data_IF_000027373530
#
_entry.id   IF_000027373530
#
_cell.length_a   1.000
_cell.length_b   1.000
_cell.length_c   1.000
_cell.angle_alpha   90.00
_cell.angle_beta   90.00
_cell.angle_gamma   90.00
#
_symmetry.space_group_name_H-M   'P 1'
#
loop_
_entity.id
_entity.type
_entity.pdbx_description
1 polymer ?
#
# COMPACT_ATOMS: atom_id res chain seq x y z
N UNK A 1 -11.79 27.45 1.08
CA UNK A 1 -11.49 26.29 0.48
C UNK A 1 -12.54 26.02 -0.28
N UNK A 2 -12.45 25.64 -1.46
CA UNK A 2 -14.17 25.07 -2.62
C UNK A 2 -13.77 23.55 -1.97
N UNK A 3 -15.02 23.32 -1.91
CA UNK A 3 -15.37 21.56 -1.56
C UNK A 3 -15.13 21.05 -2.95
N UNK A 4 -13.99 20.03 -2.87
CA UNK A 4 -12.96 19.68 -4.07
C UNK A 4 -13.77 18.31 -3.89
N UNK A 5 -14.70 17.98 -4.09
CA UNK A 5 -15.63 16.58 -4.24
C UNK A 5 -14.63 15.45 -5.49
N UNK A 6 -14.58 14.55 -4.66
CA UNK A 6 -14.05 13.30 -5.84
C UNK A 6 -15.06 12.77 -6.94
N UNK A 7 -14.10 13.07 -8.23
CA UNK A 7 -14.62 12.97 -9.29
C UNK A 7 -15.09 10.89 -9.38
N UNK A 8 -15.61 10.22 -9.52
CA UNK A 8 -15.94 9.02 -8.97
C UNK A 8 -16.45 8.70 -10.37
N UNK A 9 -17.02 9.02 -10.76
CA UNK A 9 -17.90 8.73 -12.86
C UNK A 9 -18.75 9.46 -12.59
N UNK A 10 -20.16 8.94 -13.66
CA UNK A 10 -21.54 9.51 -13.92
C UNK A 10 -22.23 8.78 -13.37
N UNK A 11 -23.55 9.37 -13.48
CA UNK A 11 -24.44 8.35 -13.14
C UNK A 11 -24.77 7.47 -14.50
N UNK A 12 -25.68 6.20 -14.36
CA UNK A 12 -26.00 5.21 -15.37
C UNK A 12 -27.69 5.67 -15.43
N UNK A 13 -28.18 5.79 -16.50
CA UNK A 13 -29.46 5.87 -16.70
C UNK A 13 -29.77 4.38 -16.69
N UNK A 14 -30.92 3.93 -15.81
CA UNK A 14 -31.50 2.98 -15.64
C UNK A 14 -31.96 2.23 -16.26
N UNK A 15 -32.73 2.84 -17.33
CA UNK A 15 -33.76 2.26 -18.54
C UNK A 15 -32.37 2.45 -20.05
N UNK A 16 -31.32 3.11 -20.07
CA UNK A 16 -30.53 3.31 -21.25
C UNK A 16 -29.51 2.04 -21.40
N UNK A 17 -29.28 1.72 -19.81
CA UNK A 17 -27.68 1.01 -18.88
C UNK A 17 -26.40 2.07 -19.54
N UNK A 18 -26.74 3.77 -20.16
CA UNK A 18 -25.66 4.54 -20.80
C UNK A 18 -25.78 5.56 -19.95
N UNK A 19 -23.93 5.91 -19.48
CA UNK A 19 -23.78 6.96 -18.61
C UNK A 19 -24.52 8.08 -18.91
N UNK A 20 -25.01 9.38 -18.00
CA UNK A 20 -25.28 10.39 -18.32
C UNK A 20 -24.34 11.17 -17.75
N UNK A 21 -24.55 12.95 -18.59
CA UNK A 21 -23.95 14.07 -18.13
C UNK A 21 -23.32 14.26 -16.37
N UNK A 22 -24.14 13.50 -15.72
CA UNK A 22 -24.69 14.33 -14.70
C UNK A 22 -23.45 13.05 -13.77
N UNK A 23 -22.50 13.75 -12.84
CA UNK A 23 -21.24 13.28 -12.14
C UNK A 23 -21.86 13.00 -10.94
N UNK A 24 -20.38 11.71 -10.65
CA UNK A 24 -21.22 11.18 -9.32
C UNK A 24 -19.76 11.58 -8.63
N UNK A 25 -20.00 12.77 -6.99
CA UNK A 25 -19.19 13.11 -6.77
C UNK A 25 -19.59 12.91 -5.13
N UNK A 26 -18.28 12.30 -4.90
CA UNK A 26 -17.89 11.75 -3.23
C UNK A 26 -17.63 12.81 -2.41
N UNK A 27 -17.80 12.68 -1.18
CA UNK A 27 -16.82 13.92 -0.31
C UNK A 27 -15.95 13.31 0.34
N UNK A 28 -14.59 13.74 0.44
CA UNK A 28 -13.78 13.20 0.94
C UNK A 28 -13.77 12.81 2.33
N UNK A 29 -14.27 13.61 3.11
CA UNK A 29 -14.88 14.09 4.56
C UNK A 29 -15.71 12.71 5.09
N UNK A 30 -16.09 12.07 4.37
CA UNK A 30 -16.88 10.70 4.27
C UNK A 30 -15.66 9.51 4.75
N UNK A 31 -14.87 9.55 3.98
CA UNK A 31 -13.05 8.92 4.07
C UNK A 31 -12.23 8.57 5.81
N UNK A 32 -13.05 9.40 6.59
CA UNK A 32 -12.83 8.94 7.82
C UNK A 32 -13.76 7.87 8.57
N UNK A 33 -14.42 7.18 7.33
CA UNK A 33 -14.97 5.72 7.97
C UNK A 33 -14.34 4.53 7.27
N UNK A 34 -14.72 3.80 7.43
CA UNK A 34 -14.97 2.48 6.22
C UNK A 34 -15.81 2.67 5.71
N UNK A 35 -15.29 1.69 4.09
CA UNK A 35 -15.80 1.47 3.11
C UNK A 35 -15.98 0.14 2.54
N UNK A 36 -16.65 -0.49 1.80
CA UNK A 36 -16.70 -1.89 1.26
C UNK A 36 -16.86 -1.65 0.19
N UNK A 37 -15.99 -2.20 -0.91
CA UNK A 37 -16.56 -2.33 -2.45
C UNK A 37 -16.58 -3.92 -2.69
N UNK A 38 -17.86 -4.27 -3.20
CA UNK A 38 -17.96 -5.35 -3.63
C UNK A 38 -18.68 -5.77 -4.81
N UNK A 39 -18.82 -6.74 -5.58
CA UNK A 39 -19.24 -6.94 -6.78
C UNK A 39 -18.56 -8.44 -7.47
N UNK A 40 -18.51 -8.40 -8.86
CA UNK A 40 -18.13 -9.98 -9.21
C UNK A 40 -16.78 -9.84 -10.04
N UNK A 41 -16.41 -10.74 -10.57
CA UNK A 41 -15.04 -10.70 -11.41
C UNK A 41 -15.49 -9.74 -12.67
N UNK A 42 -14.85 -8.37 -12.65
CA UNK A 42 -15.01 -8.06 -14.24
C UNK A 42 -15.83 -6.79 -13.73
N UNK A 43 -16.51 -6.71 -12.90
CA UNK A 43 -17.16 -6.05 -12.66
C UNK A 43 -16.88 -3.91 -12.17
N UNK A 44 -15.34 -3.78 -12.12
CA UNK A 44 -14.69 -2.72 -12.33
C UNK A 44 -14.59 -2.27 -10.47
N UNK A 45 -14.48 -3.43 -9.64
CA UNK A 45 -13.88 -3.20 -8.48
C UNK A 45 -12.47 -2.21 -8.08
N UNK A 46 -11.65 -2.88 -8.87
CA UNK A 46 -10.54 -2.10 -8.89
C UNK A 46 -10.65 -1.22 -9.56
N UNK A 47 -11.08 -0.86 -10.79
CA UNK A 47 -11.45 0.64 -11.53
C UNK A 47 -11.98 1.72 -10.63
N UNK A 48 -13.01 1.28 -9.72
CA UNK A 48 -13.11 2.65 -8.53
C UNK A 48 -12.13 2.81 -7.53
N UNK A 49 -11.72 1.85 -7.08
CA UNK A 49 -10.17 1.82 -5.83
C UNK A 49 -9.27 2.72 -6.59
N UNK A 50 -8.66 2.89 -7.71
CA UNK A 50 -7.90 3.20 -8.36
C UNK A 50 -8.49 4.86 -8.61
N UNK A 51 -9.78 4.82 -9.33
CA UNK A 51 -10.34 6.57 -9.35
C UNK A 51 -10.48 7.16 -7.68
N UNK A 52 -10.88 6.52 -6.60
CA UNK A 52 -10.66 6.82 -5.19
C UNK A 52 -9.24 7.25 -5.05
N UNK A 53 -8.50 6.56 -5.13
CA UNK A 53 -6.85 6.83 -4.89
C UNK A 53 -6.42 7.78 -5.88
N UNK A 54 -6.47 8.04 -7.18
CA UNK A 54 -6.57 8.99 -7.93
C UNK A 54 -6.68 10.74 -7.84
N UNK A 55 -8.09 10.44 -7.64
CA UNK A 55 -8.90 11.52 -6.70
C UNK A 55 -8.29 12.24 -5.31
N UNK A 56 -7.56 10.97 -4.55
CA UNK A 56 -6.95 11.42 -3.53
C UNK A 56 -5.64 12.09 -3.44
N UNK A 57 -4.69 11.36 -4.23
CA UNK A 57 -3.55 12.08 -4.79
C UNK A 57 -3.59 13.73 -5.20
N UNK A 58 -4.61 13.88 -6.19
CA UNK A 58 -4.73 15.25 -6.67
C UNK A 58 -5.28 16.11 -5.89
N UNK A 59 -5.90 15.29 -4.89
CA UNK A 59 -6.27 16.50 -3.50
C UNK A 59 -5.42 16.51 -2.08
N UNK A 60 -3.82 15.97 -2.61
CA UNK A 60 -3.02 15.91 -1.44
C UNK A 60 -3.32 14.75 -0.20
N UNK A 61 -4.13 13.80 0.15
CA UNK A 61 -4.31 13.33 0.56
C UNK A 61 -3.47 12.15 0.85
N UNK A 62 -2.72 11.63 1.77
CA UNK A 62 -1.94 10.39 1.51
C UNK A 62 -2.79 9.04 1.62
N UNK A 63 -2.00 8.20 0.89
CA UNK A 63 -2.66 6.75 1.12
C UNK A 63 -1.83 5.33 1.15
N UNK A 64 -2.01 4.84 2.05
CA UNK A 64 -1.06 3.42 2.17
C UNK A 64 -1.95 2.20 1.58
N UNK A 65 -1.24 1.82 0.77
CA UNK A 65 -2.15 1.20 -0.16
C UNK A 65 -1.61 -0.56 0.15
N UNK A 66 -2.61 -1.63 0.53
CA UNK A 66 -2.61 -2.93 1.08
C UNK A 66 -2.64 -3.48 -0.30
N UNK A 67 -1.86 -4.03 -1.25
CA UNK A 67 -2.19 -4.45 -2.73
C UNK A 67 -1.30 -6.36 -2.33
N UNK A 68 -2.30 -7.34 -2.05
CA UNK A 68 -1.10 -8.87 -1.92
C UNK A 68 -1.72 -8.83 -3.42
N UNK A 69 -2.49 -8.75 -4.14
CA UNK A 69 -2.27 -9.32 -5.62
C UNK A 69 -1.45 -8.08 -6.70
N UNK A 70 -1.14 -7.18 -6.04
CA UNK A 70 -0.02 -6.47 -6.98
C UNK A 70 -1.63 -5.67 -8.11
N UNK A 71 -2.61 -5.87 -8.07
CA UNK A 71 -3.63 -5.21 -9.26
C UNK A 71 -3.31 -3.54 -9.43
N UNK A 72 -3.25 -3.22 -7.71
CA UNK A 72 -3.17 -1.23 -8.27
C UNK A 72 -1.72 -0.78 -8.46
N UNK A 73 -0.73 -1.60 -8.75
CA UNK A 73 0.55 -1.14 -9.38
C UNK A 73 0.60 -0.07 -10.43
N UNK A 74 -0.47 -0.49 -11.46
CA UNK A 74 -1.15 0.50 -12.23
C UNK A 74 -0.94 1.83 -12.16
N UNK A 75 -1.38 2.32 -10.80
CA UNK A 75 -1.50 3.63 -10.44
C UNK A 75 0.05 4.60 -10.83
N UNK A 76 1.25 3.58 -11.02
CA UNK A 76 2.44 4.62 -11.14
C UNK A 76 2.99 4.37 -12.57
N UNK A 77 1.46 4.00 -13.32
CA UNK A 77 1.93 4.33 -14.88
C UNK A 77 1.03 5.64 -15.54
N UNK A 78 1.91 6.85 -15.79
CA UNK A 78 1.16 8.24 -15.96
C UNK A 78 1.95 8.57 -17.26
N UNK A 79 0.84 8.59 -18.29
CA UNK A 79 1.13 8.91 -19.61
C UNK A 79 0.37 10.12 -19.86
N UNK A 80 1.17 11.41 -19.48
CA UNK A 80 0.02 12.55 -19.67
C UNK A 80 0.01 12.84 -21.32
N UNK A 81 1.04 12.33 -22.24
CA UNK A 81 0.91 12.96 -23.70
C UNK A 81 0.45 11.79 -24.31
N UNK A 82 0.02 10.45 -23.68
CA UNK A 82 -0.38 9.08 -24.29
C UNK A 82 0.34 8.47 -26.02
N UNK A 83 1.44 9.18 -25.33
CA UNK A 83 2.16 8.83 -26.82
C UNK A 83 2.56 7.20 -27.17
N UNK A 84 2.85 6.99 -28.67
CA UNK A 84 2.40 5.00 -28.65
C UNK A 84 3.60 4.58 -27.59
N UNK A 85 4.83 5.19 -27.82
CA UNK A 85 5.93 5.11 -27.64
C UNK A 85 5.80 4.89 -25.79
N UNK A 86 4.95 5.32 -25.11
CA UNK A 86 4.57 4.89 -24.00
C UNK A 86 3.62 3.90 -23.29
N UNK A 87 3.32 3.30 -24.05
CA UNK A 87 2.43 2.09 -24.37
C UNK A 87 3.42 1.16 -24.54
N UNK A 88 4.27 0.94 -25.61
CA UNK A 88 5.29 -0.08 -25.99
C UNK A 88 5.73 -0.56 -25.24
N UNK A 89 6.35 -0.67 -24.16
CA UNK A 89 6.85 -1.33 -23.10
C UNK A 89 6.25 -2.44 -22.41
N UNK A 90 4.64 -1.64 -22.30
CA UNK A 90 3.30 -2.26 -21.44
C UNK A 90 2.50 -3.27 -22.49
N UNK A 91 2.92 -3.41 -24.12
CA UNK A 91 1.94 -4.35 -24.80
C UNK A 91 2.79 -5.85 -24.46
N UNK A 92 2.22 -6.78 -24.60
CA UNK A 92 2.48 -8.40 -24.78
C UNK A 92 2.56 -8.70 -26.16
N UNK A 93 4.02 -9.06 -26.20
CA UNK A 93 4.65 -9.27 -27.37
C UNK A 93 3.52 -9.91 -27.95
N UNK A 94 3.44 -11.51 -27.41
CA UNK A 94 2.43 -12.82 -27.80
C UNK A 94 0.98 -12.63 -28.22
N UNK A 95 0.64 -11.60 -27.41
CA UNK A 95 -1.23 -10.94 -27.98
C UNK A 95 -0.66 -10.43 -29.18
N UNK A 96 0.02 -9.23 -29.27
CA UNK A 96 0.17 -8.57 -30.46
C UNK A 96 0.27 -9.54 -31.81
N UNK A 97 1.36 -10.32 -31.81
CA UNK A 97 1.52 -11.36 -32.61
C UNK A 97 0.72 -12.22 -32.85
N UNK A 98 -0.35 -12.66 -32.28
CA UNK A 98 -2.04 -13.60 -32.25
C UNK A 98 -2.71 -12.62 -32.69
N UNK A 99 -2.78 -11.13 -32.61
CA UNK A 99 -3.61 -10.18 -33.37
C UNK A 99 -2.87 -10.14 -34.33
N UNK A 100 -1.98 -10.11 -35.27
CA UNK A 100 -0.87 -10.24 -36.26
C UNK A 100 -0.68 -8.72 -36.42
N UNK A 101 -0.08 -8.15 -35.57
CA UNK A 101 0.27 -6.69 -35.30
C UNK A 101 2.06 -6.50 -34.66
N UNK A 102 2.10 -5.46 -35.58
CA UNK A 102 3.43 -5.13 -35.27
C UNK A 102 3.25 -4.80 -33.13
N UNK A 103 4.18 -4.49 -32.68
CA UNK A 103 4.26 -4.38 -30.83
C UNK A 103 3.92 -2.78 -31.45
N UNK A 104 4.67 -1.53 -32.25
CA UNK A 104 4.57 -0.78 -32.69
C UNK A 104 2.55 0.00 -32.66
N UNK A 105 2.04 -1.18 -33.97
CA UNK A 105 0.61 -0.23 -34.60
C UNK A 105 -0.06 -1.31 -33.01
N UNK A 106 0.08 -1.82 -32.12
CA UNK A 106 -0.70 -2.38 -31.47
C UNK A 106 -0.26 -1.33 -30.24
N UNK A 107 0.75 -0.43 -30.23
CA UNK A 107 1.06 0.40 -28.82
C UNK A 107 0.41 1.52 -29.50
N UNK A 108 -0.23 2.16 -30.69
CA UNK A 108 -0.63 3.18 -31.51
C UNK A 108 -2.36 3.24 -31.14
N UNK A 109 -2.75 1.57 -31.15
CA UNK A 109 -4.02 1.27 -30.71
C UNK A 109 -4.35 1.68 -29.78
N UNK A 110 -3.78 1.19 -28.54
CA UNK A 110 -3.53 1.25 -27.60
C UNK A 110 -3.93 2.55 -26.81
N UNK A 111 -2.75 3.48 -27.21
CA UNK A 111 -2.66 4.89 -27.17
C UNK A 111 -3.97 5.88 -27.84
N UNK A 112 -4.30 5.41 -28.55
CA UNK A 112 -6.05 6.06 -29.57
C UNK A 112 -7.17 5.43 -29.01
N UNK A 113 -7.22 4.07 -28.16
CA UNK A 113 -8.28 4.05 -27.48
C UNK A 113 -8.21 4.39 -26.25
N UNK A 114 -6.88 4.76 -25.50
CA UNK A 114 -7.19 5.30 -24.05
C UNK A 114 -7.19 6.65 -23.96
N UNK A 115 -6.43 7.44 -25.27
CA UNK A 115 -6.81 8.80 -25.79
C UNK A 115 -8.68 9.23 -25.82
N UNK A 116 -9.70 8.21 -26.72
CA UNK A 116 -10.71 8.20 -27.14
C UNK A 116 -11.70 8.06 -25.45
N UNK A 117 -11.17 7.03 -25.16
CA UNK A 117 -11.63 6.62 -23.96
C UNK A 117 -11.56 7.47 -22.68
N UNK A 118 -10.35 8.15 -22.19
CA UNK A 118 -10.60 9.79 -21.40
C UNK A 118 -11.17 10.98 -22.22
N UNK A 119 -11.46 10.80 -23.26
CA UNK A 119 -11.95 12.06 -23.74
C UNK A 119 -13.39 11.77 -23.48
N UNK A 120 -13.55 11.17 -23.93
CA UNK A 120 -15.44 10.27 -23.44
C UNK A 120 -16.00 10.59 -22.34
N UNK A 121 -15.35 10.56 -20.87
CA UNK A 121 -15.35 10.62 -20.10
C UNK A 121 -14.94 11.84 -19.18
N UNK A 122 -14.39 12.95 -20.32
CA UNK A 122 -14.03 14.35 -20.09
C UNK A 122 -12.63 14.61 -19.19
N UNK A 123 -11.63 13.37 -19.57
CA UNK A 123 -10.68 13.82 -18.84
C UNK A 123 -9.79 14.44 -19.81
N UNK A 124 -8.55 14.96 -19.54
CA UNK A 124 -7.93 15.54 -20.72
C UNK A 124 -6.52 15.37 -20.09
N UNK A 125 -5.43 15.51 -21.13
CA UNK A 125 -4.11 15.66 -20.85
C UNK A 125 -3.81 16.39 -19.35
N UNK A 126 -4.01 17.82 -19.17
CA UNK A 126 -4.05 18.32 -18.20
C UNK A 126 -4.55 17.64 -16.52
N UNK A 127 -5.17 16.96 -16.75
CA UNK A 127 -5.44 16.36 -15.47
C UNK A 127 -5.11 15.33 -15.37
N UNK A 128 -4.14 14.39 -16.60
CA UNK A 128 -2.92 13.25 -16.22
C UNK A 128 -1.87 13.61 -15.88
N UNK A 129 -1.62 15.21 -15.99
CA UNK A 129 -0.40 15.55 -15.57
C UNK A 129 -0.06 16.36 -14.03
N UNK A 130 -1.87 16.49 -13.82
CA UNK A 130 -1.61 17.24 -12.60
C UNK A 130 -1.07 15.80 -11.50
N UNK A 131 -1.92 14.53 -12.39
CA UNK A 131 -1.83 13.18 -11.11
C UNK A 131 -0.22 12.87 -10.93
N UNK A 132 0.16 12.72 -12.38
CA UNK A 132 2.00 12.44 -12.07
C UNK A 132 2.60 13.40 -11.44
N UNK A 133 1.95 14.93 -11.29
CA UNK A 133 2.63 15.99 -10.63
C UNK A 133 1.93 15.56 -8.73
N UNK A 134 1.18 15.19 -8.85
CA UNK A 134 0.65 15.25 -7.29
C UNK A 134 1.11 14.62 -6.05
N UNK A 135 1.33 13.16 -6.48
CA UNK A 135 1.88 12.58 -5.01
C UNK A 135 3.05 12.19 -5.79
N UNK A 136 4.26 11.38 -4.81
CA UNK A 136 5.13 10.67 -5.04
C UNK A 136 4.59 9.01 -4.96
N UNK A 137 4.70 8.11 -5.64
CA UNK A 137 3.74 6.78 -5.07
C UNK A 137 5.58 5.65 -5.15
N UNK A 138 5.22 4.97 -4.44
CA UNK A 138 6.10 4.07 -4.18
C UNK A 138 5.73 2.53 -3.35
N UNK A 139 6.84 1.58 -4.01
CA UNK A 139 6.22 0.36 -4.34
C UNK A 139 7.20 -0.33 -3.43
N UNK A 140 6.45 -0.73 -2.05
CA UNK A 140 7.15 -1.43 -0.77
C UNK A 140 6.66 -3.19 -1.25
N UNK A 141 8.11 -3.79 -1.34
CA UNK A 141 7.90 -5.63 -1.51
C UNK A 141 8.62 -5.90 -0.11
N UNK A 142 7.69 -6.66 0.83
CA UNK A 142 8.13 -7.35 1.97
C UNK A 142 8.53 -8.92 1.40
N UNK A 143 9.79 -8.89 1.71
CA UNK A 143 10.57 -10.50 1.33
C UNK A 143 10.55 -10.56 -0.28
N UNK A 144 11.52 -9.16 -0.92
CA UNK A 144 11.14 -9.64 -2.09
C UNK A 144 11.82 -8.27 -2.01
N UNK A 145 13.03 -7.89 -3.49
CA UNK A 145 13.92 -7.18 -3.73
C UNK A 145 13.25 -6.43 -5.18
N UNK A 146 12.20 -6.91 -5.53
CA UNK A 146 11.71 -6.74 -6.96
C UNK A 146 11.07 -4.74 -6.78
N UNK A 147 11.41 -4.69 -5.57
CA UNK A 147 10.83 -2.79 -5.24
C UNK A 147 11.24 -2.61 -3.85
N UNK A 148 10.94 -1.77 -3.58
CA UNK A 148 11.68 -1.44 -2.19
C UNK A 148 11.48 -2.31 -0.69
N UNK A 149 12.05 -2.79 -0.46
CA UNK A 149 12.67 -3.96 0.62
C UNK A 149 12.23 -3.34 1.78
N UNK A 150 11.23 -4.24 2.42
CA UNK A 150 10.83 -3.63 4.01
C UNK A 150 11.37 -4.65 4.84
N UNK A 151 12.21 -3.98 5.79
CA UNK A 151 12.98 -4.78 6.68
C UNK A 151 12.36 -4.47 8.64
N UNK A 152 11.72 -5.66 8.54
CA UNK A 152 11.66 -5.89 9.97
C UNK A 152 12.34 -5.58 11.32
N UNK A 153 13.25 -6.18 10.70
CA UNK A 153 14.78 -6.41 11.69
C UNK A 153 14.67 -4.75 12.27
N UNK A 154 14.92 -3.49 11.01
CA UNK A 154 15.49 -2.09 11.68
C UNK A 154 14.58 -1.41 12.97
N UNK A 155 13.19 -2.22 13.22
CA UNK A 155 12.33 -1.66 14.14
C UNK A 155 12.35 -2.33 15.46
N UNK A 156 13.60 -2.56 16.02
CA UNK A 156 13.70 -2.94 17.25
C UNK A 156 14.60 -1.76 18.27
N UNK A 157 14.72 -0.96 17.44
CA UNK A 157 15.21 0.36 17.96
C UNK A 157 13.43 1.19 19.33
N UNK A 158 14.01 1.74 20.15
CA UNK A 158 13.15 2.12 20.66
C UNK A 158 12.69 3.43 20.14
N UNK A 159 11.07 3.13 20.20
CA UNK A 159 10.57 4.65 19.73
C UNK A 159 11.03 5.91 20.47
N UNK A 160 10.59 6.69 19.68
CA UNK A 160 11.47 8.35 20.03
C UNK A 160 9.98 9.09 21.09
N UNK A 161 9.75 8.04 22.42
CA UNK A 161 8.48 8.21 22.70
C UNK A 161 9.15 7.90 24.70
N UNK A 162 8.54 8.74 25.22
CA UNK A 162 8.86 9.03 27.41
C UNK A 162 8.34 7.62 27.42
N UNK A 163 8.59 6.99 28.33
CA UNK A 163 8.06 5.73 28.75
C UNK A 163 7.30 5.44 29.81
N UNK A 164 7.23 6.81 30.48
CA UNK A 164 6.33 7.08 31.75
C UNK A 164 4.71 7.40 31.18
N UNK A 165 4.87 8.24 30.31
CA UNK A 165 3.07 8.54 29.50
C UNK A 165 2.88 8.27 28.50
N UNK A 166 4.06 6.58 27.75
CA UNK A 166 3.12 5.87 26.87
C UNK A 166 3.38 4.75 27.01
N UNK A 167 3.07 4.16 28.35
CA UNK A 167 3.59 2.77 28.76
C UNK A 167 2.75 1.72 27.94
N UNK A 168 1.41 1.99 27.85
CA UNK A 168 0.40 1.21 26.93
C UNK A 168 0.96 0.70 25.60
N UNK A 169 1.22 2.04 24.77
CA UNK A 169 1.79 2.33 23.61
C UNK A 169 2.64 1.79 23.00
N UNK A 170 3.51 1.80 24.43
CA UNK A 170 4.85 1.32 23.67
C UNK A 170 4.55 -0.33 24.33
N UNK A 171 4.17 -0.69 24.80
CA UNK A 171 4.07 -2.45 25.49
C UNK A 171 3.40 -2.90 23.87
N UNK A 172 1.99 -2.17 23.89
CA UNK A 172 1.33 -2.95 22.52
C UNK A 172 2.28 -2.74 21.12
N UNK A 173 3.28 -2.01 20.96
CA UNK A 173 4.29 -2.31 20.12
C UNK A 173 5.41 -3.23 20.36
N UNK A 174 5.66 -3.53 21.40
CA UNK A 174 6.71 -4.72 22.24
C UNK A 174 5.73 -5.92 21.84
N UNK A 175 4.54 -5.99 22.08
CA UNK A 175 3.95 -6.96 21.76
C UNK A 175 3.62 -7.64 19.94
N UNK A 176 3.72 -6.71 19.70
CA UNK A 176 3.36 -6.67 18.15
C UNK A 176 4.63 -6.97 17.51
N UNK A 177 6.23 -6.15 17.35
CA UNK A 177 7.29 -6.80 17.20
C UNK A 177 7.89 -8.47 17.55
N UNK A 178 7.36 -8.60 19.12
CA UNK A 178 7.70 -9.86 19.12
C UNK A 178 6.86 -11.25 18.63
N UNK A 179 5.64 -10.80 18.45
CA UNK A 179 4.89 -11.41 17.40
C UNK A 179 5.54 -11.31 15.97
N UNK A 180 5.62 -10.47 15.36
CA UNK A 180 6.12 -10.35 14.13
C UNK A 180 7.48 -11.37 14.30
N UNK A 181 8.70 -11.34 15.02
CA UNK A 181 10.03 -12.16 15.72
C UNK A 181 9.51 -13.02 15.45
N UNK A 182 8.30 -13.52 16.41
CA UNK A 182 8.21 -15.30 16.68
C UNK A 182 8.20 -15.80 15.12
N UNK A 183 7.02 -15.19 14.87
CA UNK A 183 6.12 -15.58 13.35
C UNK A 183 7.49 -15.93 12.33
N UNK A 184 8.83 -15.34 12.22
CA UNK A 184 9.55 -15.01 11.25
C UNK A 184 10.71 -16.35 11.23
N UNK A 185 10.69 -17.11 12.89
CA UNK A 185 11.01 -18.39 13.14
C UNK A 185 10.61 -19.44 13.18
N UNK A 186 8.86 -19.27 12.44
CA UNK A 186 8.26 -20.60 12.22
C UNK A 186 7.37 -20.54 13.42
N UNK A 187 7.17 -19.29 14.24
CA UNK A 187 6.34 -19.65 15.65
C UNK A 187 5.09 -19.23 15.25
N UNK A 188 4.11 -19.93 14.70
CA UNK A 188 2.93 -19.01 14.40
C UNK A 188 2.06 -19.78 15.35
N UNK A 189 1.11 -19.12 15.48
CA UNK A 189 -0.19 -18.80 16.79
C UNK A 189 0.48 -19.24 17.91
N UNK A 190 1.24 -18.31 18.70
CA UNK A 190 1.22 -18.69 19.62
C UNK A 190 0.68 -16.95 20.93
N UNK A 191 -0.19 -17.52 21.86
CA UNK A 191 -1.03 -17.06 22.59
C UNK A 191 0.15 -16.02 23.32
N UNK A 192 0.21 -14.11 22.93
CA UNK A 192 1.35 -13.38 23.68
C UNK A 192 1.27 -13.44 25.18
N UNK A 193 -0.10 -13.47 25.41
CA UNK A 193 -0.01 -13.69 26.80
C UNK A 193 0.25 -15.07 27.74
N UNK A 194 -0.08 -16.21 27.26
CA UNK A 194 0.46 -17.47 27.03
C UNK A 194 1.93 -18.20 27.12
N UNK A 195 2.24 -17.47 26.28
CA UNK A 195 4.00 -18.03 25.44
C UNK A 195 4.31 -17.43 25.92
N UNK A 196 5.63 -18.63 26.40
CA UNK A 196 6.93 -18.58 27.65
C UNK A 196 7.83 -17.65 26.40
N UNK A 197 7.80 -17.99 25.32
CA UNK A 197 9.07 -17.16 24.29
C UNK A 197 8.53 -15.84 24.00
N UNK A 198 7.38 -15.51 24.08
CA UNK A 198 6.62 -14.31 23.98
C UNK A 198 7.12 -13.34 25.10
N UNK A 199 6.38 -13.83 26.09
CA UNK A 199 6.90 -13.00 27.38
C UNK A 199 7.97 -12.98 27.86
N UNK A 200 9.21 -13.74 27.31
CA UNK A 200 10.20 -13.82 27.69
C UNK A 200 10.88 -12.75 26.82
N UNK A 201 10.50 -12.70 25.46
CA UNK A 201 11.04 -11.76 24.38
C UNK A 201 10.76 -10.52 25.04
N UNK A 202 9.28 -10.11 25.02
CA UNK A 202 8.64 -9.07 25.76
C UNK A 202 9.21 -8.18 26.77
N UNK A 203 9.57 -9.28 27.91
CA UNK A 203 10.66 -8.53 29.29
C UNK A 203 11.76 -8.05 28.30
N UNK A 204 12.31 -8.52 27.68
CA UNK A 204 13.90 -8.00 27.24
C UNK A 204 13.44 -6.94 26.37
N UNK A 205 12.71 -6.69 25.53
CA UNK A 205 12.16 -5.42 25.01
C UNK A 205 11.91 -4.24 25.82
N UNK A 206 10.84 -4.28 27.02
CA UNK A 206 10.54 -3.64 28.04
C UNK A 206 11.45 -3.28 28.69
N UNK A 207 12.99 -3.73 29.13
CA UNK A 207 13.92 -3.50 29.91
C UNK A 207 14.94 -2.80 29.24
N UNK A 208 15.08 -2.66 27.88
CA UNK A 208 15.79 -1.86 27.44
C UNK A 208 15.20 -0.58 26.49
N UNK A 209 13.88 -0.75 26.42
CA UNK A 209 13.21 0.69 25.88
C UNK A 209 12.52 0.98 27.50
N UNK A 210 12.28 0.89 28.65
CA UNK A 210 12.29 1.60 29.59
C UNK A 210 13.46 1.97 29.75
N UNK A 211 14.45 1.58 29.58
CA UNK A 211 16.14 2.29 29.69
C UNK A 211 16.64 3.61 29.44
N UNK A 212 15.89 3.18 27.76
CA UNK A 212 15.80 4.59 26.75
C UNK A 212 17.39 3.98 25.93
N UNK A 213 17.18 2.61 25.77
CA UNK A 213 18.74 2.09 25.27
C UNK A 213 17.71 1.34 24.16
N UNK A 214 18.09 1.62 22.79
CA UNK A 214 18.00 0.84 21.33
C UNK A 214 18.24 -0.39 21.91
N UNK A 215 17.52 -1.65 21.20
CA UNK A 215 17.84 -3.05 21.02
C UNK A 215 17.77 -3.37 19.84
N UNK A 216 19.11 -4.20 18.97
CA UNK A 216 19.29 -4.56 17.92
C UNK A 216 19.28 -6.57 17.97
N UNK A 217 19.23 -7.03 16.56
CA UNK A 217 19.06 -7.78 16.96
C UNK A 217 20.89 -9.10 17.44
N UNK A 218 21.60 -8.47 17.64
CA UNK A 218 22.84 -8.90 18.29
C UNK A 218 22.96 -8.89 19.85
N UNK A 219 22.47 -7.71 20.09
CA UNK A 219 22.16 -7.50 21.52
C UNK A 219 20.75 -8.59 22.06
N UNK A 220 19.62 -8.54 21.12
CA UNK A 220 18.51 -9.26 21.76
C UNK A 220 18.76 -11.01 22.01
N UNK A 221 20.15 -11.64 20.50
CA UNK A 221 20.41 -12.69 21.18
C UNK A 221 21.39 -13.20 22.21
N UNK A 222 22.22 -11.92 22.52
CA UNK A 222 23.14 -11.81 23.83
C UNK A 222 22.32 -11.90 25.22
N UNK A 223 21.15 -10.87 24.88
CA UNK A 223 20.28 -11.26 26.04
C UNK A 223 19.24 -12.38 26.40
N UNK A 224 19.36 -12.92 25.13
CA UNK A 224 18.49 -14.37 25.49
C UNK A 224 19.05 -15.63 26.47
N UNK A 225 20.72 -15.43 25.66
CA UNK A 225 21.81 -16.20 26.34
C UNK A 225 21.84 -15.82 27.98
N UNK A 226 22.29 -14.60 28.36
CA UNK A 226 22.77 -14.37 29.55
C UNK A 226 21.65 -14.89 30.20
N UNK A 227 20.37 -14.46 30.30
CA UNK A 227 19.25 -15.21 30.85
C UNK A 227 19.53 -16.92 30.79
N UNK A 228 19.64 -17.38 29.88
CA UNK A 228 19.37 -18.81 30.01
C UNK A 228 20.54 -19.59 30.64
N UNK A 229 21.87 -18.76 30.85
CA UNK A 229 23.06 -19.02 31.48
C UNK A 229 22.58 -18.27 33.23
N UNK A 230 22.75 -19.19 34.28
CA UNK A 230 22.64 -18.75 35.86
C UNK A 230 24.13 -18.90 36.10
N UNK A 231 24.28 -17.50 35.95
CA UNK A 231 25.42 -17.61 36.89
C UNK A 231 25.62 -18.21 38.36
N UNK A 232 26.42 -19.27 38.18
CA UNK A 232 26.80 -20.09 39.38
C UNK A 232 27.65 -19.21 40.30
N UNK A 233 27.41 -18.44 41.53
CA UNK A 233 28.45 -17.89 42.01
C UNK A 233 29.57 -18.54 42.53
N UNK A 234 30.64 -17.86 42.33
CA UNK A 234 31.61 -19.04 43.00
C UNK A 234 31.70 -18.82 43.78
#
# INVERSE_FOLDING_TARGET
MADSKFYLGRLVDAKTAKPTTNPVLYDPADLTTHAVVTGMTGSGKTGLCVALLEEAALQGVPAIIIDPKGDLTNLLLHFPDLLPQDFQPWIDPEMARRAGKTLEAAADEASSAWGSGLTEWGIGTERLLALKNAAQFAIYTPGSDSGIPVSVLSSLAAPNLDWETNREVLRERISSTVTALLGLVGMNDLDPIRSREHILLANIFEFHWSAGNNLDLTELILSLIHISEPTRPY
#
